data_IF_720883212887
#
_entry.id   IF_720883212887
#
_cell.length_a   1.000
_cell.length_b   1.000
_cell.length_c   1.000
_cell.angle_alpha   90.00
_cell.angle_beta   90.00
_cell.angle_gamma   90.00
#
_symmetry.space_group_name_H-M   'P 1'
#
loop_
_entity.id
_entity.type
_entity.pdbx_description
1 polymer ?
#
# COMPACT_ATOMS: atom_id res chain seq x y z
N UNK A 1 -10.43 -2.45 15.86
CA UNK A 1 -11.82 -2.06 15.23
C UNK A 1 -11.33 -2.92 14.36
N UNK A 2 -11.82 -3.82 13.13
CA UNK A 2 -12.37 -4.39 12.14
C UNK A 2 -12.17 -3.39 10.73
N UNK A 3 -11.28 -2.69 10.22
CA UNK A 3 -11.33 -1.72 8.81
C UNK A 3 -12.63 -2.29 7.77
N UNK A 4 -13.18 -1.21 7.78
CA UNK A 4 -14.46 -1.72 6.90
C UNK A 4 -14.23 -1.81 5.33
N UNK A 5 -14.93 -2.41 5.13
CA UNK A 5 -14.88 -2.14 3.24
C UNK A 5 -16.43 -1.43 2.77
N UNK A 6 -16.04 -0.48 1.55
CA UNK A 6 -16.31 0.56 1.08
C UNK A 6 -16.88 0.06 -0.13
N UNK A 7 -17.99 0.33 -0.73
CA UNK A 7 -18.96 0.16 -1.74
C UNK A 7 -19.08 1.12 -2.22
N UNK A 8 -19.36 1.22 -3.71
CA UNK A 8 -19.06 2.86 -5.03
C UNK A 8 -19.45 2.22 -6.08
N UNK A 9 -20.18 2.81 -7.02
CA UNK A 9 -20.96 2.36 -8.05
C UNK A 9 -19.69 1.65 -8.94
N UNK A 10 -18.36 2.14 -8.93
CA UNK A 10 -17.65 1.14 -9.98
C UNK A 10 -16.63 -0.40 -9.19
N UNK A 11 -16.50 0.08 -8.01
CA UNK A 11 -15.11 -0.56 -7.38
C UNK A 11 -15.83 -1.03 -5.55
N UNK A 12 -15.14 -2.21 -5.43
CA UNK A 12 -14.59 -2.35 -4.07
C UNK A 12 -13.41 -2.13 -3.40
N UNK A 13 -13.93 -1.43 -2.36
CA UNK A 13 -12.58 -0.98 -1.35
C UNK A 13 -12.68 -1.80 -0.46
N UNK A 14 -11.87 -2.86 -0.46
CA UNK A 14 -11.31 -3.89 0.67
C UNK A 14 -10.38 -3.65 1.69
N UNK A 15 -10.35 -4.18 2.66
CA UNK A 15 -9.38 -3.99 3.91
C UNK A 15 -8.15 -4.39 2.72
N UNK A 16 -6.55 -3.58 3.07
CA UNK A 16 -5.56 -4.30 2.55
C UNK A 16 -5.01 -5.63 3.39
N UNK A 17 -4.58 -6.17 2.45
CA UNK A 17 -3.69 -7.60 3.08
C UNK A 17 -2.46 -7.80 2.23
N UNK A 18 -1.95 -8.68 3.23
CA UNK A 18 -0.56 -9.37 2.24
C UNK A 18 -1.07 -9.89 0.91
N UNK A 19 -1.77 -10.39 0.51
CA UNK A 19 -2.00 -10.83 -0.69
C UNK A 19 -2.01 -9.31 -1.67
N UNK A 20 -2.10 -8.52 -1.78
CA UNK A 20 -2.01 -7.32 -2.58
C UNK A 20 -0.40 -6.83 -2.76
N UNK A 21 0.28 -7.64 -2.67
CA UNK A 21 1.83 -6.84 -2.41
C UNK A 21 2.01 -7.31 -3.74
N UNK A 22 2.27 -8.63 -4.44
CA UNK A 22 2.07 -8.84 -5.55
C UNK A 22 1.56 -7.53 -7.01
N UNK A 23 0.50 -7.57 -6.61
CA UNK A 23 -0.20 -6.19 -7.97
C UNK A 23 0.68 -4.81 -7.33
N UNK A 24 0.82 -4.81 -6.11
CA UNK A 24 0.97 -3.24 -5.75
C UNK A 24 2.91 -3.42 -6.61
N UNK A 25 3.30 -4.23 -6.47
CA UNK A 25 4.65 -4.63 -6.60
C UNK A 25 5.10 -4.22 -8.44
N UNK A 26 3.97 -4.82 -9.07
CA UNK A 26 3.70 -4.86 -10.56
C UNK A 26 3.90 -3.42 -10.84
N UNK A 27 3.02 -2.43 -10.39
CA UNK A 27 2.50 -1.32 -10.85
C UNK A 27 3.80 -0.24 -10.21
N UNK A 28 4.67 -0.31 -9.13
CA UNK A 28 5.64 0.73 -9.00
C UNK A 28 6.94 -0.10 -9.70
N UNK A 29 7.31 -0.69 -10.45
CA UNK A 29 8.27 -0.80 -11.14
C UNK A 29 8.32 0.66 -12.50
N UNK A 30 8.07 1.68 -12.12
CA UNK A 30 7.34 2.42 -13.01
C UNK A 30 7.83 3.77 -12.91
N UNK A 31 9.12 4.33 -13.34
CA UNK A 31 9.78 5.68 -13.44
C UNK A 31 8.84 6.83 -13.27
N UNK A 32 7.26 6.70 -14.10
CA UNK A 32 6.28 7.59 -14.37
C UNK A 32 4.79 7.84 -13.06
N UNK A 33 5.49 6.63 -12.35
CA UNK A 33 4.70 7.02 -11.03
C UNK A 33 5.66 7.46 -9.87
N UNK A 34 7.18 6.64 -9.91
CA UNK A 34 7.75 6.63 -8.48
C UNK A 34 8.03 8.35 -8.36
N UNK A 35 8.26 8.91 -9.64
CA UNK A 35 8.79 9.95 -9.67
C UNK A 35 7.62 11.23 -9.14
N UNK A 36 6.66 11.14 -8.83
CA UNK A 36 5.33 11.65 -7.89
C UNK A 36 5.01 11.12 -6.96
N UNK A 37 5.95 10.36 -6.31
CA UNK A 37 5.83 9.87 -4.68
C UNK A 37 6.46 10.76 -3.74
N UNK A 38 6.51 10.50 -2.24
CA UNK A 38 7.33 10.91 -1.59
C UNK A 38 8.86 10.04 -1.35
N UNK A 39 9.50 11.33 -1.42
CA UNK A 39 11.28 11.20 -1.53
C UNK A 39 11.31 10.17 -0.98
N UNK A 40 10.93 9.57 0.50
CA UNK A 40 11.14 8.09 1.35
C UNK A 40 10.67 7.01 0.33
N UNK A 41 9.83 7.00 -1.15
CA UNK A 41 9.95 5.95 -1.84
C UNK A 41 10.91 5.87 -2.65
N UNK A 42 12.08 4.40 -2.51
CA UNK A 42 13.31 4.84 -3.31
C UNK A 42 12.82 4.03 -5.09
N UNK A 43 13.91 4.32 -5.89
CA UNK A 43 14.49 4.13 -7.29
C UNK A 43 15.30 3.59 -7.60
N UNK A 44 15.45 2.41 -7.79
CA UNK A 44 14.61 1.27 -8.64
C UNK A 44 13.82 1.14 -7.34
N UNK A 45 12.53 0.89 -7.30
CA UNK A 45 11.89 0.37 -6.36
C UNK A 45 12.02 -1.25 -5.80
N UNK A 46 11.98 -1.55 -4.70
CA UNK A 46 13.14 -2.36 -4.74
C UNK A 46 12.27 -3.97 -4.71
N UNK A 47 12.81 -5.43 -4.71
CA UNK A 47 11.98 -6.50 -5.23
C UNK A 47 10.85 -6.85 -4.54
N UNK A 48 11.35 -6.40 -3.11
CA UNK A 48 10.25 -6.82 -1.78
C UNK A 48 9.46 -5.41 -1.23
N UNK A 49 9.46 -4.46 -2.07
CA UNK A 49 8.81 -3.08 -1.52
C UNK A 49 7.95 -2.86 -1.13
N UNK A 50 6.91 -3.93 -1.77
CA UNK A 50 5.53 -3.51 -1.31
C UNK A 50 5.06 -4.68 -0.13
N UNK A 51 5.73 -5.92 -0.57
CA UNK A 51 5.44 -6.58 0.50
C UNK A 51 6.04 -6.41 1.94
N UNK A 52 7.26 -5.28 1.79
CA UNK A 52 7.85 -4.47 3.13
C UNK A 52 7.39 -3.32 3.79
N UNK A 53 6.20 -3.02 2.71
CA UNK A 53 5.25 -1.55 2.57
C UNK A 53 4.02 -2.18 3.59
N UNK A 54 3.17 -3.11 2.84
CA UNK A 54 1.69 -3.53 3.38
C UNK A 54 2.23 -4.38 4.72
N UNK A 55 3.45 -4.86 5.15
CA UNK A 55 3.44 -6.06 6.45
C UNK A 55 3.37 -4.55 7.44
N UNK A 56 4.39 -3.11 6.97
CA UNK A 56 4.49 -2.24 8.00
C UNK A 56 3.14 -1.66 8.24
N UNK A 57 2.28 -1.59 7.28
CA UNK A 57 1.20 -1.24 7.21
C UNK A 57 0.11 -1.79 8.18
N UNK A 58 0.44 -2.84 8.25
CA UNK A 58 -1.26 -3.86 8.29
C UNK A 58 -0.42 -3.92 10.18
N UNK A 59 1.06 -3.87 10.40
CA UNK A 59 1.08 -3.93 11.92
C UNK A 59 1.05 -2.30 12.67
N UNK A 60 0.94 -1.36 11.82
CA UNK A 60 0.41 -0.04 12.22
C UNK A 60 -0.86 0.19 12.57
N UNK A 61 -1.79 -0.47 11.71
CA UNK A 61 -3.23 -0.97 11.83
C UNK A 61 -4.00 -1.37 12.87
N UNK A 62 -3.36 -3.07 13.14
CA UNK A 62 -3.04 -3.62 14.24
C UNK A 62 -3.18 -2.89 15.73
N UNK A 63 -2.05 -2.15 15.46
CA UNK A 63 -2.01 -1.17 16.77
C UNK A 63 -2.56 0.26 16.97
N UNK A 64 -3.55 0.81 16.25
CA UNK A 64 -4.54 1.63 16.29
C UNK A 64 -3.82 2.74 15.86
N UNK A 65 -2.98 3.17 14.87
CA UNK A 65 -2.22 4.30 14.70
C UNK A 65 -3.21 4.95 13.40
N UNK A 66 -3.16 6.51 13.84
CA UNK A 66 -3.96 7.35 12.78
C UNK A 66 -2.69 7.25 11.59
N UNK A 67 -3.22 7.52 10.53
CA UNK A 67 -2.40 8.07 9.65
C UNK A 67 -2.65 9.75 10.01
N UNK A 68 -1.46 10.40 10.47
CA UNK A 68 -1.35 11.79 10.81
C UNK A 68 -1.12 12.27 9.37
N UNK A 69 -1.75 13.37 8.72
CA UNK A 69 -1.14 13.84 7.34
C UNK A 69 -0.51 14.81 7.52
#
# INVERSE_FOLDING_TARGET
MQTPQLETERLILRPLALSDAPAIQRHFDNWNIIRHLAVVVPWPYPADGAETFVRSQLERISAGEEINH
#
